data_IF_735105117444
#
_entry.id   IF_735105117444
#
_cell.length_a   1.000
_cell.length_b   1.000
_cell.length_c   1.000
_cell.angle_alpha   90.00
_cell.angle_beta   90.00
_cell.angle_gamma   90.00
#
_symmetry.space_group_name_H-M   'P 1'
#
loop_
_entity.id
_entity.type
_entity.pdbx_description
1 polymer ?
#
# COMPACT_ATOMS: atom_id res chain seq x y z
N UNK A 1 9.00 -0.74 -9.69
CA UNK A 1 7.77 -0.19 -8.88
C UNK A 1 6.23 0.13 -9.54
N UNK A 2 5.20 -0.52 -9.18
CA UNK A 2 3.82 -0.14 -9.80
C UNK A 2 3.23 0.23 -8.60
N UNK A 3 2.90 1.92 -8.59
CA UNK A 3 1.99 2.45 -7.23
C UNK A 3 0.89 2.36 -7.63
N UNK A 4 -0.29 1.67 -6.96
CA UNK A 4 -1.86 1.44 -6.88
C UNK A 4 -2.66 2.91 -6.72
N UNK A 5 -2.22 3.26 -5.39
CA UNK A 5 -2.73 4.29 -4.44
C UNK A 5 -1.47 4.98 -3.75
N UNK A 6 -1.68 6.68 -4.03
CA UNK A 6 -0.92 7.08 -2.83
C UNK A 6 -2.00 8.48 -2.54
N UNK A 7 -1.92 8.21 -1.04
CA UNK A 7 -1.93 9.46 0.07
C UNK A 7 -0.94 10.66 0.30
N UNK A 8 -1.15 12.27 -0.53
CA UNK A 8 -0.44 12.90 -0.25
C UNK A 8 -0.12 13.68 0.57
N UNK A 9 -1.07 13.23 2.03
CA UNK A 9 -1.27 13.92 3.23
C UNK A 9 -0.43 13.67 4.34
N UNK A 10 -0.64 11.98 4.33
CA UNK A 10 -0.17 10.75 4.75
C UNK A 10 1.45 10.30 4.61
N UNK A 11 1.75 10.93 3.31
CA UNK A 11 3.08 10.37 2.17
C UNK A 11 2.50 8.44 2.12
N UNK A 12 1.42 8.26 2.71
CA UNK A 12 1.27 5.93 2.18
C UNK A 12 1.23 6.00 1.19
N UNK A 13 1.27 4.98 0.67
CA UNK A 13 1.30 4.61 -0.65
C UNK A 13 1.45 3.14 -0.87
N UNK A 14 0.62 2.56 -1.65
CA UNK A 14 0.49 1.22 -1.56
C UNK A 14 0.91 1.08 -3.44
N UNK A 15 1.38 -0.35 -2.99
CA UNK A 15 1.54 -0.81 -4.94
C UNK A 15 2.19 -2.49 -5.30
N UNK A 16 3.01 -2.77 -5.83
CA UNK A 16 4.05 -3.82 -6.13
C UNK A 16 5.43 -3.13 -6.07
N UNK A 17 6.30 -3.09 -5.53
CA UNK A 17 7.96 -3.14 -5.18
C UNK A 17 8.03 -3.53 -6.58
N UNK A 18 9.82 -3.56 -6.67
CA UNK A 18 10.52 -3.99 -7.90
C UNK A 18 10.86 -5.59 -7.30
N UNK A 19 10.42 -6.36 -6.32
CA UNK A 19 11.42 -7.56 -5.76
C UNK A 19 9.33 -8.16 -6.22
N UNK A 20 8.71 -7.86 -6.66
CA UNK A 20 7.71 -8.44 -6.97
C UNK A 20 6.59 -8.83 -5.82
N UNK A 21 6.66 -8.12 -4.59
CA UNK A 21 5.46 -8.01 -3.51
C UNK A 21 4.86 -6.86 -3.24
N UNK A 22 3.87 -6.92 -2.92
CA UNK A 22 2.74 -5.95 -2.46
C UNK A 22 3.29 -5.46 -1.55
N UNK A 23 2.79 -3.97 -1.22
CA UNK A 23 3.66 -3.43 0.02
C UNK A 23 2.58 -2.45 -0.06
N UNK A 24 2.07 -1.89 1.28
CA UNK A 24 1.74 -0.69 2.08
C UNK A 24 2.43 0.03 2.46
N UNK A 25 2.25 1.13 2.96
CA UNK A 25 3.44 2.22 3.92
C UNK A 25 4.31 3.53 3.42
N UNK A 26 5.05 4.24 4.38
CA UNK A 26 5.92 5.59 3.49
C UNK A 26 7.22 5.07 4.11
N UNK A 27 7.85 6.24 4.62
CA UNK A 27 9.23 5.77 4.69
C UNK A 27 9.32 6.16 6.58
N UNK A 28 8.38 6.36 7.16
CA UNK A 28 8.19 5.65 8.42
C UNK A 28 7.50 4.41 8.76
N UNK A 29 6.80 3.90 8.33
CA UNK A 29 5.83 2.45 8.48
C UNK A 29 5.67 1.62 7.28
N UNK A 30 5.55 0.06 7.40
CA UNK A 30 4.72 -0.33 6.35
C UNK A 30 5.20 -1.44 6.38
N UNK A 31 4.69 -2.12 5.81
CA UNK A 31 4.56 -3.95 4.96
C UNK A 31 4.75 -4.58 3.78
N UNK A 32 5.48 -5.45 3.73
CA UNK A 32 4.88 -6.27 2.27
C UNK A 32 4.51 -7.85 2.37
N UNK A 33 3.95 -8.16 1.36
CA UNK A 33 3.22 -9.19 1.47
C UNK A 33 3.15 -9.91 0.09
N UNK A 34 3.61 -11.31 -0.16
CA UNK A 34 3.36 -11.64 -1.46
C UNK A 34 2.41 -11.27 -2.16
N UNK A 35 2.90 -11.28 -3.85
CA UNK A 35 1.79 -10.86 -4.82
C UNK A 35 0.43 -11.53 -5.32
N UNK A 36 -0.65 -11.92 -4.27
CA UNK A 36 -1.27 -12.72 -4.72
C UNK A 36 -3.04 -11.58 -4.64
N UNK A 37 -4.01 -12.02 -5.25
CA UNK A 37 -5.39 -11.41 -5.75
C UNK A 37 -5.83 -10.64 -4.41
N UNK A 38 -6.10 -11.73 -3.54
CA UNK A 38 -6.07 -11.26 -2.28
C UNK A 38 -5.07 -10.60 -1.26
N UNK A 39 -4.39 -10.50 -1.30
CA UNK A 39 -3.07 -9.55 -0.88
C UNK A 39 -3.36 -7.78 -1.25
N UNK A 40 -3.16 -7.74 -2.56
CA UNK A 40 -3.61 -6.80 -3.52
C UNK A 40 -5.04 -5.80 -2.95
N UNK A 41 -5.80 -6.73 -2.56
CA UNK A 41 -7.42 -6.24 -2.18
C UNK A 41 -7.11 -5.81 -0.90
N UNK A 42 -6.57 -7.08 0.20
CA UNK A 42 -5.96 -6.50 1.55
C UNK A 42 -5.26 -5.07 1.17
N UNK A 43 -4.57 -5.11 0.91
CA UNK A 43 -3.35 -3.56 0.99
C UNK A 43 -4.25 -2.71 0.45
N UNK A 44 -4.99 -2.39 -0.62
CA UNK A 44 -6.18 -1.23 -1.01
C UNK A 44 -7.24 -1.08 0.00
N UNK A 45 -7.83 -2.14 0.78
CA UNK A 45 -8.79 -1.70 1.70
C UNK A 45 -7.94 -1.18 3.15
N UNK A 46 -6.85 -1.71 3.46
CA UNK A 46 -6.45 -1.15 4.60
C UNK A 46 -5.57 0.22 4.12
N UNK A 47 -4.83 1.03 2.99
CA UNK A 47 -4.67 1.95 2.81
C UNK A 47 -5.96 3.08 2.42
N UNK A 48 -6.90 2.29 2.07
CA UNK A 48 -8.27 3.44 2.54
C UNK A 48 -8.91 3.40 4.03
N UNK A 49 -8.45 2.48 4.89
CA UNK A 49 -8.67 2.64 5.87
C UNK A 49 -8.08 3.66 6.58
N UNK A 50 -6.81 3.62 6.46
CA UNK A 50 -5.80 4.35 7.01
C UNK A 50 -5.91 6.08 6.84
N UNK A 51 -6.00 5.86 5.87
CA UNK A 51 -5.94 7.28 4.78
C UNK A 51 -7.30 8.46 4.10
N UNK A 52 -8.17 7.63 5.00
CA UNK A 52 -9.54 8.23 4.88
C UNK A 52 -9.80 10.01 5.54
N UNK A 53 -10.17 10.97 5.32
CA UNK A 53 -10.11 12.17 5.75
C UNK A 53 -10.82 12.03 7.64
N UNK A 54 -10.41 12.76 8.40
CA UNK A 54 -10.94 12.72 9.89
C UNK A 54 -12.44 13.95 9.49
#
# INVERSE_FOLDING_TARGET
MKIFKQDARTGVSCGVNNFGEVFCGNDRSGYTLPDTPENREYVLVDFDFWTQPA
#
